data_IF_853786128918
#
_entry.id   IF_853786128918
#
_cell.length_a   1.000
_cell.length_b   1.000
_cell.length_c   1.000
_cell.angle_alpha   90.00
_cell.angle_beta   90.00
_cell.angle_gamma   90.00
#
_symmetry.space_group_name_H-M   'P 1'
#
loop_
_entity.id
_entity.type
_entity.pdbx_description
1 polymer ?
#
# COMPACT_ATOMS: atom_id res chain seq x y z
N UNK A 1 -16.49 -4.12 -13.27
CA UNK A 1 -15.75 -3.24 -12.20
C UNK A 1 -15.43 -4.20 -10.38
N UNK A 2 -14.83 -3.72 -10.05
CA UNK A 2 -14.11 -4.83 -8.42
C UNK A 2 -13.93 -3.49 -7.84
N UNK A 3 -14.59 -3.25 -6.46
CA UNK A 3 -15.20 -2.56 -5.42
C UNK A 3 -14.76 -3.77 -4.10
N UNK A 4 -13.46 -3.23 -3.26
CA UNK A 4 -13.11 -2.97 -1.97
C UNK A 4 -13.11 -2.11 -1.05
N UNK A 5 -13.24 -2.27 0.26
CA UNK A 5 -12.77 -1.66 1.03
C UNK A 5 -11.32 -1.91 1.74
N UNK A 6 -10.12 -0.89 1.75
CA UNK A 6 -8.97 -1.23 1.75
C UNK A 6 -8.34 0.19 2.50
N UNK A 7 -7.58 -0.34 3.72
CA UNK A 7 -6.77 0.79 4.51
C UNK A 7 -5.51 1.53 3.55
N UNK A 8 -5.27 2.48 3.52
CA UNK A 8 -4.22 3.05 2.89
C UNK A 8 -3.25 3.80 3.82
N UNK A 9 -1.82 4.12 3.59
CA UNK A 9 -1.50 4.88 4.25
C UNK A 9 -0.58 5.99 4.01
N UNK A 10 -0.54 7.26 4.53
CA UNK A 10 0.06 8.45 4.67
C UNK A 10 1.42 8.59 4.99
N UNK A 11 2.36 8.87 4.58
CA UNK A 11 3.76 8.69 5.18
C UNK A 11 4.80 9.92 3.80
N UNK A 12 4.75 11.37 5.13
CA UNK A 12 5.91 12.15 4.28
C UNK A 12 5.11 12.77 3.07
N UNK A 13 4.03 12.76 3.18
CA UNK A 13 3.18 13.62 1.72
C UNK A 13 2.60 12.81 0.47
N UNK A 14 3.34 11.33 0.80
CA UNK A 14 2.55 9.82 0.07
C UNK A 14 1.80 8.95 0.65
N UNK A 15 0.88 8.46 -0.44
CA UNK A 15 0.07 7.45 -0.33
C UNK A 15 0.45 6.44 -0.50
N UNK A 16 -0.05 5.35 0.44
CA UNK A 16 0.42 3.50 -0.02
C UNK A 16 -0.59 3.07 0.56
N UNK A 17 -1.02 1.99 -0.14
CA UNK A 17 -1.36 0.94 0.38
C UNK A 17 -0.75 -0.74 0.16
N UNK A 18 -0.58 -1.22 1.29
CA UNK A 18 0.29 -1.80 1.79
C UNK A 18 -0.63 -2.79 2.41
N UNK A 19 -0.03 -4.44 2.61
CA UNK A 19 -1.00 -5.39 2.70
C UNK A 19 0.23 -6.21 3.59
N UNK A 20 -0.48 -7.45 4.29
CA UNK A 20 0.02 -8.34 5.47
C UNK A 20 0.54 -9.72 4.13
N UNK A 21 1.95 -10.18 4.27
CA UNK A 21 2.46 -11.69 3.71
C UNK A 21 1.00 -12.52 3.49
N UNK A 22 1.18 -13.17 2.44
CA UNK A 22 0.85 -14.70 2.25
C UNK A 22 -1.09 -14.49 2.42
N UNK A 23 -2.01 -13.50 1.61
CA UNK A 23 -2.70 -13.12 1.54
C UNK A 23 -3.04 -13.03 -0.17
N UNK A 24 -4.40 -13.29 -0.61
CA UNK A 24 -4.49 -12.91 -2.08
C UNK A 24 -4.97 -11.54 -2.38
N UNK A 25 -4.23 -11.50 -3.90
CA UNK A 25 -3.78 -9.82 -3.89
C UNK A 25 -4.40 -9.26 -5.84
N UNK A 26 -5.73 -9.91 -5.28
CA UNK A 26 -6.50 -9.83 -7.07
C UNK A 26 -6.29 -7.81 -7.40
N UNK A 27 -6.56 -7.19 -6.30
CA UNK A 27 -6.65 -5.68 -6.28
C UNK A 27 -5.26 -5.27 -7.12
N UNK A 28 -4.33 -6.16 -6.65
CA UNK A 28 -2.95 -5.23 -7.30
C UNK A 28 -2.92 -5.80 -8.33
N UNK A 29 -3.03 -7.13 -8.66
CA UNK A 29 -3.10 -7.68 -10.22
C UNK A 29 -4.04 -6.78 -11.19
N UNK A 30 -5.59 -6.16 -10.08
CA UNK A 30 -6.26 -5.56 -11.35
C UNK A 30 -4.98 -3.90 -11.35
N UNK A 31 -4.51 -3.70 -10.09
CA UNK A 31 -3.44 -2.18 -10.52
C UNK A 31 -2.84 -2.31 -11.16
N UNK A 32 -2.01 -3.47 -11.60
CA UNK A 32 -1.00 -4.04 -12.86
C UNK A 32 -1.60 -3.80 -13.79
N UNK A 33 -2.62 -4.19 -14.03
CA UNK A 33 -2.93 -4.21 -15.69
C UNK A 33 -3.98 -2.47 -15.88
N UNK A 34 -4.59 -2.10 -14.87
CA UNK A 34 -4.79 -1.12 -15.31
C UNK A 34 -4.37 -0.19 -13.78
N UNK A 35 -4.19 1.32 -13.86
CA UNK A 35 -3.33 1.61 -12.89
C UNK A 35 -4.38 2.70 -12.15
N UNK A 36 -5.41 3.39 -12.91
CA UNK A 36 -6.41 4.02 -12.98
C UNK A 36 -7.47 3.05 -11.37
N UNK A 37 -8.01 4.31 -10.63
CA UNK A 37 -9.23 3.55 -9.99
C UNK A 37 -9.75 4.55 -9.37
N UNK A 38 -10.81 4.43 -8.94
CA UNK A 38 -11.59 5.54 -8.03
C UNK A 38 -11.93 5.28 -6.60
N UNK A 39 -11.22 6.42 -6.27
CA UNK A 39 -11.08 6.19 -4.67
C UNK A 39 -12.60 6.90 -3.81
N UNK A 40 -13.09 6.02 -3.57
CA UNK A 40 -14.61 6.81 -2.17
C UNK A 40 -14.24 6.96 -0.70
N UNK A 41 -14.34 8.15 -0.83
CA UNK A 41 -14.00 8.75 0.36
C UNK A 41 -15.60 8.95 1.37
N UNK A 42 -14.93 9.08 2.92
CA UNK A 42 -15.80 8.39 3.71
C UNK A 42 -17.09 9.81 3.71
N UNK A 43 -16.59 10.72 3.12
CA UNK A 43 -17.57 12.02 2.96
C UNK A 43 -18.67 12.02 1.68
N UNK A 44 -18.22 10.70 1.10
CA UNK A 44 -19.16 10.77 -0.07
C UNK A 44 -18.69 11.10 -1.54
N UNK A 45 -17.60 11.67 -1.59
CA UNK A 45 -16.84 12.30 -2.26
C UNK A 45 -15.81 11.07 -3.35
N UNK A 46 -16.14 10.80 -5.04
CA UNK A 46 -15.19 10.14 -5.53
C UNK A 46 -13.87 10.88 -6.27
N UNK A 47 -13.28 10.40 -6.13
CA UNK A 47 -11.77 11.05 -6.56
C UNK A 47 -10.67 9.99 -7.51
N UNK A 48 -10.39 10.52 -8.45
CA UNK A 48 -9.30 9.80 -9.54
C UNK A 48 -7.97 9.47 -8.95
N UNK A 49 -7.71 8.17 -8.52
CA UNK A 49 -6.69 8.01 -8.39
C UNK A 49 -5.44 7.06 -9.37
N UNK A 50 -4.37 7.37 -9.08
CA UNK A 50 -3.26 6.31 -10.28
C UNK A 50 -2.37 5.98 -9.84
N UNK A 51 -2.27 4.24 -9.32
CA UNK A 51 -1.25 3.89 -8.88
C UNK A 51 -0.07 3.24 -9.52
N UNK A 52 1.45 2.71 -8.40
CA UNK A 52 2.28 2.66 -9.18
C UNK A 52 2.73 1.38 -8.25
N UNK A 53 3.14 0.15 -8.85
CA UNK A 53 3.85 -1.01 -7.82
C UNK A 53 4.99 -0.52 -7.58
N UNK A 54 5.13 -0.65 -6.17
CA UNK A 54 7.06 -0.38 -5.54
C UNK A 54 7.82 -1.76 -5.71
N UNK A 55 8.11 -1.73 -6.84
CA UNK A 55 9.36 -3.45 -6.44
C UNK A 55 11.17 -3.02 -6.20
N UNK A 56 11.37 -1.69 -6.45
CA UNK A 56 12.57 -1.61 -6.08
C UNK A 56 12.72 -2.06 -4.37
N UNK A 57 14.10 -2.93 -4.02
CA UNK A 57 14.29 -3.42 -3.20
C UNK A 57 14.76 -2.26 -1.91
N UNK A 58 15.21 -1.57 -2.46
CA UNK A 58 15.65 -0.68 -0.85
C UNK A 58 14.56 0.23 -0.84
N UNK A 59 13.68 0.79 -1.90
CA UNK A 59 12.22 1.35 -1.59
C UNK A 59 11.23 0.83 -0.24
N UNK A 60 11.34 -0.62 -0.89
CA UNK A 60 10.61 -1.91 -0.16
C UNK A 60 10.40 -1.61 1.23
N UNK A 61 11.95 -1.91 1.58
CA UNK A 61 12.83 -2.17 2.92
C UNK A 61 11.87 -0.82 3.78
N UNK A 62 12.62 0.28 3.63
CA UNK A 62 12.29 1.61 3.99
C UNK A 62 10.65 1.80 4.00
N UNK A 63 9.71 1.84 2.90
CA UNK A 63 8.84 1.82 3.27
C UNK A 63 7.66 1.03 4.28
N UNK A 64 8.12 -0.34 3.90
CA UNK A 64 7.27 -1.37 4.33
C UNK A 64 7.57 -1.36 6.21
N UNK A 65 8.95 -1.00 6.16
CA UNK A 65 9.43 -0.92 7.46
C UNK A 65 8.63 0.32 8.24
N UNK A 66 8.40 1.78 8.08
CA UNK A 66 7.64 2.66 8.03
C UNK A 66 6.55 2.63 8.63
N UNK A 67 5.60 1.68 7.49
CA UNK A 67 4.51 1.50 7.44
C UNK A 67 3.63 1.10 8.95
N UNK A 68 4.65 -0.05 8.86
CA UNK A 68 4.42 -0.71 9.85
C UNK A 68 4.83 -0.71 11.23
N UNK A 69 5.63 0.47 11.67
CA UNK A 69 6.25 1.24 12.79
C UNK A 69 5.47 2.38 13.21
N UNK A 70 5.48 3.29 11.89
CA UNK A 70 4.57 4.72 12.20
C UNK A 70 2.94 4.52 11.91
N UNK A 71 2.68 3.64 10.94
CA UNK A 71 0.70 3.79 10.51
C UNK A 71 0.16 2.39 11.18
N UNK A 72 1.29 1.63 11.45
CA UNK A 72 0.70 0.05 12.50
C UNK A 72 0.98 -0.13 13.26
N UNK A 73 1.72 0.95 13.93
CA UNK A 73 2.72 0.85 15.24
C UNK A 73 3.02 -0.60 15.74
N UNK A 74 3.78 -1.37 14.77
CA UNK A 74 4.14 -2.21 14.96
C UNK A 74 5.63 -1.94 16.07
N UNK A 75 5.58 -2.96 17.24
CA UNK A 75 7.12 -2.54 17.72
C UNK A 75 8.21 -2.57 16.91
N UNK A 76 9.49 -1.86 16.46
CA UNK A 76 10.38 -1.68 15.98
C UNK A 76 11.48 -3.22 16.16
N UNK A 77 10.96 -3.54 17.07
CA UNK A 77 11.73 -5.62 17.22
C UNK A 77 11.37 -6.01 16.37
N UNK A 78 9.60 -6.18 16.60
CA UNK A 78 9.12 -7.41 16.04
C UNK A 78 9.24 -6.63 14.39
N UNK A 79 8.85 -5.73 14.12
CA UNK A 79 8.94 -5.20 12.77
C UNK A 79 10.22 -5.81 12.14
N UNK A 80 11.39 -5.55 12.83
CA UNK A 80 12.82 -6.26 12.10
C UNK A 80 12.71 -7.85 11.93
N UNK A 81 12.31 -8.27 13.00
CA UNK A 81 12.23 -9.97 13.36
C UNK A 81 11.52 -10.69 11.95
N UNK A 82 10.76 -9.93 11.17
CA UNK A 82 9.87 -10.29 10.20
C UNK A 82 10.03 -9.93 8.55
N UNK A 83 11.05 -8.92 8.62
CA UNK A 83 10.72 -7.89 7.50
C UNK A 83 11.57 -8.01 6.65
N UNK A 84 12.23 -9.26 6.40
CA UNK A 84 13.00 -9.79 5.21
C UNK A 84 11.46 -10.71 4.44
N UNK A 85 10.14 -10.84 4.86
CA UNK A 85 8.85 -11.48 4.32
C UNK A 85 8.13 -10.42 3.98
N UNK A 86 8.34 -9.54 4.86
CA UNK A 86 7.38 -7.92 4.31
C UNK A 86 8.05 -7.43 3.03
N UNK A 87 9.59 -7.01 2.93
CA UNK A 87 10.14 -7.05 1.52
C UNK A 87 9.72 -7.67 0.30
N UNK A 88 9.70 -9.35 0.57
CA UNK A 88 10.15 -10.11 -0.41
C UNK A 88 8.26 -10.75 -1.05
N UNK A 89 7.43 -10.54 0.10
CA UNK A 89 6.08 -10.76 -0.31
C UNK A 89 4.43 -9.88 -0.34
N UNK A 90 5.09 -8.65 0.33
CA UNK A 90 4.21 -8.39 1.11
C UNK A 90 3.63 -7.32 -0.39
N UNK A 91 2.35 -6.88 -0.52
CA UNK A 91 1.89 -6.24 -1.72
C UNK A 91 2.51 -4.08 -0.91
N UNK A 92 2.61 -3.19 -2.07
CA UNK A 92 3.13 -2.43 -1.90
C UNK A 92 2.97 -1.35 -2.99
N UNK A 93 1.75 -0.47 -3.11
CA UNK A 93 1.55 0.56 -3.84
C UNK A 93 1.84 1.97 -3.55
N UNK A 94 2.39 2.71 -4.31
CA UNK A 94 2.36 4.12 -4.43
C UNK A 94 1.21 4.80 -5.43
N UNK A 95 0.16 5.67 -4.29
CA UNK A 95 -0.31 6.12 -5.42
C UNK A 95 -0.47 7.98 -5.34
N UNK A 96 -1.37 8.13 -6.04
CA UNK A 96 -1.45 10.16 -5.82
C UNK A 96 -3.17 9.80 -6.19
N UNK A 97 -4.00 10.54 -5.60
CA UNK A 97 -5.50 11.06 -6.05
C UNK A 97 -5.40 12.50 -5.81
N UNK A 98 -6.50 12.61 -7.16
CA UNK A 98 -6.40 14.47 -7.05
C UNK A 98 -7.85 14.99 -7.02
N UNK A 99 -7.78 15.94 -6.46
CA UNK A 99 -9.37 16.58 -6.58
C UNK A 99 -9.37 17.35 -8.55
#
# INVERSE_FOLDING_TARGET
>A
PHRIEIAFHHLDGEYFIAGKPGFRRDWLANLKAHPQFTLHLRNGSDVTGSATEITDPAERDRILFEIRTRSWRVDPAQARATHDQWVQTSPLVRFTAGT
#
